data_IF_632588026088
#
_entry.id   IF_632588026088
#
_cell.length_a   1.000
_cell.length_b   1.000
_cell.length_c   1.000
_cell.angle_alpha   90.00
_cell.angle_beta   90.00
_cell.angle_gamma   90.00
#
_symmetry.space_group_name_H-M   'P 1'
#
loop_
_entity.id
_entity.type
_entity.pdbx_description
1 polymer ?
#
# COMPACT_ATOMS: atom_id res chain seq x y z
N UNK A 1 -6.35 -3.22 -23.19
CA UNK A 1 -7.31 -2.01 -23.83
C UNK A 1 -6.27 -1.51 -25.53
N UNK A 2 -4.81 -0.88 -25.01
CA UNK A 2 -4.56 -0.49 -26.25
C UNK A 2 -4.06 -1.64 -27.34
N UNK A 3 -3.42 -2.16 -26.86
CA UNK A 3 -3.30 -3.53 -27.91
C UNK A 3 -4.57 -3.97 -28.56
N UNK A 4 -6.40 -4.47 -27.72
CA UNK A 4 -7.04 -4.86 -27.79
C UNK A 4 -7.53 -3.52 -29.47
N UNK A 5 -7.73 -2.58 -29.41
CA UNK A 5 -7.92 -1.22 -30.00
C UNK A 5 -6.41 -1.01 -31.05
N UNK A 6 -5.42 -1.27 -31.27
CA UNK A 6 -4.23 -0.93 -32.66
C UNK A 6 -3.91 -2.36 -32.00
N UNK A 7 -3.41 -3.53 -32.52
CA UNK A 7 -2.70 -4.83 -32.68
C UNK A 7 -1.41 -4.26 -33.10
N UNK A 8 -0.72 -3.72 -33.73
CA UNK A 8 -0.18 -2.83 -34.51
C UNK A 8 1.17 -2.38 -33.49
N UNK A 9 0.35 -1.61 -32.17
CA UNK A 9 1.11 -0.61 -31.02
C UNK A 9 2.16 -0.86 -30.80
N UNK A 10 3.14 -0.52 -30.75
CA UNK A 10 4.30 -0.71 -30.29
C UNK A 10 4.45 -0.11 -28.52
N UNK A 11 3.83 -1.39 -27.63
CA UNK A 11 3.87 -1.01 -26.19
C UNK A 11 4.75 -1.99 -25.44
N UNK A 12 5.80 -1.07 -24.66
CA UNK A 12 6.72 -1.53 -23.71
C UNK A 12 6.12 -1.45 -22.09
N UNK A 13 6.09 -2.34 -21.67
CA UNK A 13 6.10 -2.38 -20.00
C UNK A 13 7.14 -2.71 -19.12
N UNK A 14 7.79 -2.00 -19.24
CA UNK A 14 8.80 -2.27 -18.01
C UNK A 14 9.64 -1.30 -16.69
N UNK A 15 10.17 -2.25 -15.61
CA UNK A 15 10.41 -1.80 -14.39
C UNK A 15 11.31 -0.57 -14.70
N UNK A 16 11.39 0.44 -13.76
CA UNK A 16 12.06 1.90 -13.78
C UNK A 16 13.65 1.36 -14.17
N UNK A 17 14.04 -0.05 -13.23
CA UNK A 17 15.36 -0.44 -13.12
C UNK A 17 15.94 -1.46 -14.11
N UNK A 18 14.73 -1.90 -14.84
CA UNK A 18 15.25 -2.50 -16.28
C UNK A 18 15.65 -1.57 -16.94
N UNK A 19 14.66 -0.36 -17.30
CA UNK A 19 14.73 0.85 -18.18
C UNK A 19 16.84 1.53 -17.78
N UNK A 20 16.86 1.53 -16.73
CA UNK A 20 18.38 2.09 -15.88
C UNK A 20 19.01 1.18 -16.87
N UNK A 21 18.86 -0.36 -16.27
CA UNK A 21 19.63 -1.37 -16.78
C UNK A 21 20.33 -1.39 -18.67
N UNK A 22 19.04 -1.18 -19.56
CA UNK A 22 19.11 -1.62 -20.78
C UNK A 22 19.88 0.14 -20.81
N UNK A 23 20.14 1.52 -20.37
CA UNK A 23 20.78 2.26 -20.49
C UNK A 23 21.81 2.10 -20.56
N UNK A 24 22.33 1.36 -19.45
CA UNK A 24 23.65 0.95 -19.16
C UNK A 24 24.21 0.54 -20.01
N UNK A 25 23.97 -0.93 -20.23
CA UNK A 25 24.13 -1.77 -21.13
C UNK A 25 24.54 -0.95 -22.37
N UNK A 26 23.52 -0.19 -22.96
CA UNK A 26 23.66 0.71 -24.35
C UNK A 26 24.76 1.79 -24.15
N UNK A 27 25.24 2.49 -23.00
CA UNK A 27 26.52 2.91 -23.03
C UNK A 27 27.69 2.38 -23.09
N UNK A 28 27.70 1.04 -22.62
CA UNK A 28 29.46 0.11 -22.29
C UNK A 28 28.66 -0.66 -23.80
N UNK A 29 27.88 -0.48 -24.61
CA UNK A 29 28.00 -1.26 -25.89
C UNK A 29 28.43 0.04 -27.10
N UNK A 30 28.29 1.37 -26.93
CA UNK A 30 27.93 2.08 -27.83
C UNK A 30 27.04 2.46 -28.43
N UNK A 31 25.57 1.71 -28.21
CA UNK A 31 24.76 1.86 -28.70
C UNK A 31 23.17 2.54 -28.22
N UNK A 32 23.44 3.73 -27.34
CA UNK A 32 22.58 4.30 -26.58
C UNK A 32 22.15 5.27 -27.84
N UNK A 33 21.89 5.22 -29.17
CA UNK A 33 21.48 5.77 -30.12
C UNK A 33 20.42 4.89 -30.28
N UNK A 34 20.43 3.70 -30.60
CA UNK A 34 19.52 2.60 -30.46
C UNK A 34 18.44 2.77 -29.32
N UNK A 35 18.96 2.74 -28.13
CA UNK A 35 18.39 2.79 -27.09
C UNK A 35 17.28 3.65 -27.26
N UNK A 36 17.61 4.68 -27.23
CA UNK A 36 16.83 6.52 -27.64
C UNK A 36 16.05 6.31 -28.66
N UNK A 37 16.01 5.58 -29.69
CA UNK A 37 15.30 5.35 -30.81
C UNK A 37 14.34 4.14 -30.65
N UNK A 38 14.57 3.33 -29.82
CA UNK A 38 13.78 2.07 -29.25
C UNK A 38 12.65 2.93 -28.46
N UNK A 39 12.79 3.14 -26.94
CA UNK A 39 12.34 4.17 -26.43
C UNK A 39 11.19 5.49 -26.90
N UNK A 40 11.79 5.67 -27.58
CA UNK A 40 11.26 6.94 -27.73
C UNK A 40 9.75 6.93 -28.90
N UNK A 41 10.22 5.78 -29.86
CA UNK A 41 9.05 5.61 -31.13
C UNK A 41 8.11 4.37 -30.54
N UNK A 42 7.75 4.08 -29.42
CA UNK A 42 6.91 3.38 -28.87
C UNK A 42 5.63 4.07 -28.57
N UNK A 43 4.37 3.54 -29.14
CA UNK A 43 3.29 4.05 -28.98
C UNK A 43 2.52 4.65 -27.21
N UNK A 44 2.60 3.43 -26.61
CA UNK A 44 2.55 3.62 -25.24
C UNK A 44 4.33 3.29 -24.45
N UNK A 45 4.30 3.98 -23.46
CA UNK A 45 4.90 3.68 -22.34
C UNK A 45 4.64 3.05 -21.11
N UNK A 46 4.70 1.91 -20.42
CA UNK A 46 4.64 1.40 -19.25
C UNK A 46 5.79 1.94 -18.34
N UNK A 47 6.03 2.66 -17.28
CA UNK A 47 7.33 2.13 -16.35
C UNK A 47 6.66 2.26 -14.75
N UNK A 48 7.29 0.76 -14.01
CA UNK A 48 6.77 0.85 -12.72
C UNK A 48 7.85 1.34 -12.27
N UNK A 49 7.25 1.70 -10.80
CA UNK A 49 8.01 2.07 -9.66
C UNK A 49 9.44 3.12 -10.04
N UNK A 50 8.49 4.42 -10.61
CA UNK A 50 9.37 5.35 -10.70
C UNK A 50 10.59 5.86 -9.63
N UNK A 51 9.82 5.97 -8.38
CA UNK A 51 10.83 6.14 -7.03
C UNK A 51 12.72 5.14 -7.18
N UNK A 52 12.76 4.24 -7.88
CA UNK A 52 13.89 3.71 -8.36
C UNK A 52 15.10 5.06 -8.70
N UNK A 53 14.06 5.61 -9.95
CA UNK A 53 15.09 6.62 -10.59
C UNK A 53 15.90 7.84 -9.52
N UNK A 54 15.29 7.65 -8.20
CA UNK A 54 16.16 8.86 -6.89
C UNK A 54 17.30 8.31 -7.12
N UNK A 55 18.02 9.48 -7.19
CA UNK A 55 19.76 9.47 -6.46
C UNK A 55 20.11 9.16 -7.95
N UNK A 56 19.56 8.99 -9.31
CA UNK A 56 20.26 8.37 -9.99
C UNK A 56 20.29 9.40 -11.34
N UNK A 57 20.82 10.51 -11.26
CA UNK A 57 20.77 11.73 -12.15
C UNK A 57 20.77 11.16 -13.41
N UNK A 58 21.75 10.51 -13.87
CA UNK A 58 21.83 9.82 -15.71
C UNK A 58 20.62 9.53 -16.23
N UNK A 59 20.60 8.59 -15.62
CA UNK A 59 18.42 8.22 -15.31
C UNK A 59 18.03 8.91 -15.61
N UNK A 60 18.15 9.59 -14.72
CA UNK A 60 16.42 10.23 -14.63
C UNK A 60 16.40 11.60 -15.96
N UNK A 61 17.89 12.19 -15.78
CA UNK A 61 18.08 13.03 -17.31
C UNK A 61 17.56 12.27 -18.31
N UNK A 62 17.98 10.98 -19.04
CA UNK A 62 17.48 10.56 -19.89
C UNK A 62 16.09 10.00 -20.67
N UNK A 63 15.87 9.14 -18.93
CA UNK A 63 14.02 8.98 -18.80
C UNK A 63 13.39 10.38 -18.92
N UNK A 64 13.62 11.61 -18.61
CA UNK A 64 13.16 12.99 -19.18
C UNK A 64 13.30 13.57 -20.09
N UNK A 65 14.15 12.53 -21.41
CA UNK A 65 13.90 13.37 -22.55
C UNK A 65 13.22 12.21 -23.19
N UNK A 66 13.14 11.16 -22.89
CA UNK A 66 12.49 10.29 -23.41
C UNK A 66 11.00 10.49 -23.29
N UNK A 67 10.65 10.92 -21.88
CA UNK A 67 9.38 11.12 -21.68
C UNK A 67 8.88 12.11 -22.27
N UNK A 68 9.69 13.28 -22.50
CA UNK A 68 9.00 14.62 -23.78
C UNK A 68 9.16 13.95 -24.70
N UNK A 69 9.76 13.47 -25.20
CA UNK A 69 9.45 13.13 -26.98
C UNK A 69 8.37 12.50 -26.93
N UNK A 70 8.17 11.01 -26.05
CA UNK A 70 6.88 10.65 -26.13
C UNK A 70 5.13 11.53 -26.39
N UNK A 71 5.83 12.86 -25.31
CA UNK A 71 4.18 13.16 -24.88
C UNK A 71 4.15 14.71 -26.08
N UNK A 72 5.33 15.22 -26.83
CA UNK A 72 5.56 15.75 -27.76
C UNK A 72 4.87 14.79 -28.81
N UNK A 73 4.99 13.54 -29.38
CA UNK A 73 4.31 13.15 -29.94
C UNK A 73 3.19 13.15 -29.50
N UNK A 74 2.38 13.21 -29.07
CA UNK A 74 1.15 12.61 -28.25
C UNK A 74 1.23 10.91 -27.65
N UNK A 75 2.24 10.82 -27.88
CA UNK A 75 2.18 9.11 -27.20
C UNK A 75 1.59 8.90 -25.54
N UNK A 76 1.01 7.55 -25.66
CA UNK A 76 0.57 7.53 -23.82
C UNK A 76 1.75 6.88 -23.45
N UNK A 77 1.77 7.31 -21.79
CA UNK A 77 2.52 7.19 -20.69
C UNK A 77 1.91 7.02 -19.90
N UNK A 78 2.26 5.71 -18.86
CA UNK A 78 1.79 5.15 -17.23
C UNK A 78 2.85 5.35 -16.57
N UNK A 79 2.71 5.84 -15.68
CA UNK A 79 4.00 5.72 -14.64
C UNK A 79 3.22 5.15 -13.19
N UNK A 80 3.75 4.30 -12.57
CA UNK A 80 3.61 3.90 -11.34
C UNK A 80 4.58 4.59 -9.88
N UNK A 81 3.79 4.62 -8.80
CA UNK A 81 5.25 5.28 -7.85
C UNK A 81 4.40 4.46 -6.34
N UNK A 82 5.13 4.58 -5.31
CA UNK A 82 4.68 4.04 -3.99
C UNK A 82 4.16 5.44 -3.04
N UNK A 83 4.27 6.63 -3.71
CA UNK A 83 3.65 7.80 -3.17
C UNK A 83 3.93 8.74 -4.69
N UNK A 84 2.81 9.76 -3.66
CA UNK A 84 3.14 10.38 -4.65
C UNK A 84 4.39 11.34 -5.39
N UNK A 85 4.64 11.38 -6.28
CA UNK A 85 6.07 11.83 -6.81
C UNK A 85 6.69 12.99 -6.68
N UNK A 86 5.74 14.01 -5.95
CA UNK A 86 6.65 15.71 -4.94
C UNK A 86 6.76 15.03 -3.89
N UNK A 87 7.09 14.27 -3.36
CA UNK A 87 7.57 13.15 -1.97
C UNK A 87 8.47 12.28 -2.29
N UNK A 88 8.75 12.20 -3.45
CA UNK A 88 9.92 10.99 -3.70
C UNK A 88 11.15 11.93 -3.42
N UNK A 89 12.09 11.87 -2.64
CA UNK A 89 13.65 11.96 -2.18
C UNK A 89 14.43 12.12 -3.10
N UNK A 90 15.17 12.91 -4.30
CA UNK A 90 15.77 12.30 -4.96
C UNK A 90 15.42 12.43 -6.07
N UNK A 91 14.90 12.78 -6.59
CA UNK A 91 13.62 13.08 -7.81
C UNK A 91 13.86 14.25 -8.34
N UNK A 92 14.61 14.51 -9.38
CA UNK A 92 14.66 16.04 -10.05
C UNK A 92 13.42 17.15 -9.74
N UNK A 93 13.33 18.26 -9.98
CA UNK A 93 12.14 19.04 -9.79
C UNK A 93 11.69 19.47 -10.91
N UNK A 94 12.74 18.76 -12.37
CA UNK A 94 11.71 18.81 -13.55
C UNK A 94 10.85 17.69 -14.23
N UNK A 95 11.58 16.69 -13.51
CA UNK A 95 10.62 15.57 -13.56
C UNK A 95 9.33 15.06 -12.52
N UNK A 96 9.24 15.69 -11.33
CA UNK A 96 8.37 16.33 -10.21
C UNK A 96 7.42 16.90 -11.12
N UNK A 97 7.35 18.01 -11.47
CA UNK A 97 6.70 18.81 -12.33
C UNK A 97 5.89 18.31 -13.58
N UNK A 98 6.95 17.51 -14.08
CA UNK A 98 6.13 17.16 -15.57
C UNK A 98 4.94 15.67 -15.33
N UNK A 99 5.22 14.88 -14.42
CA UNK A 99 4.58 13.74 -13.59
C UNK A 99 3.14 14.37 -13.05
N UNK A 100 3.40 16.13 -12.90
CA UNK A 100 2.04 16.86 -11.91
C UNK A 100 1.17 16.95 -13.32
N UNK A 101 1.77 16.77 -14.54
CA UNK A 101 0.91 17.13 -15.87
C UNK A 101 -0.38 16.41 -16.50
N UNK A 102 0.18 15.20 -16.23
CA UNK A 102 -0.98 14.07 -16.38
C UNK A 102 -2.16 13.84 -15.07
N UNK A 103 -2.89 12.84 -15.69
CA UNK A 103 -3.84 12.32 -14.32
C UNK A 103 -3.19 11.82 -13.42
N UNK A 104 -3.40 12.44 -11.88
CA UNK A 104 -2.94 11.38 -10.82
C UNK A 104 -3.85 10.78 -10.45
N UNK A 105 -3.79 9.51 -10.17
CA UNK A 105 -4.69 8.67 -9.10
C UNK A 105 -4.40 7.80 -8.18
N UNK A 106 -4.74 7.94 -7.02
CA UNK A 106 -4.30 7.40 -6.13
C UNK A 106 -5.02 5.71 -6.30
N UNK A 107 -4.59 4.51 -6.18
CA UNK A 107 -5.02 3.51 -5.70
C UNK A 107 -4.86 3.06 -3.95
N UNK A 108 -5.87 2.97 -3.70
CA UNK A 108 -6.14 2.92 -1.96
C UNK A 108 -6.16 0.98 -2.41
N UNK A 109 -6.10 0.88 -0.33
CA UNK A 109 -6.18 -0.64 -0.33
C UNK A 109 -7.65 -1.15 -0.47
N UNK A 110 -7.56 -2.28 -0.97
CA UNK A 110 -9.32 -2.88 -1.35
C UNK A 110 -10.30 -2.40 0.08
N UNK A 111 -11.51 -2.33 0.18
CA UNK A 111 -12.28 -2.57 1.01
C UNK A 111 -12.70 -3.87 1.15
N UNK A 112 -13.55 -4.67 2.45
CA UNK A 112 -13.39 -5.65 3.11
C UNK A 112 -13.96 -6.62 2.16
N UNK A 113 -15.38 -6.18 0.94
CA UNK A 113 -16.10 -6.67 0.52
C UNK A 113 -15.53 -7.00 -0.59
N UNK A 114 -14.47 -6.15 -1.73
CA UNK A 114 -13.45 -6.01 -2.52
C UNK A 114 -12.68 -7.27 -1.94
N UNK A 115 -11.74 -7.20 -1.11
CA UNK A 115 -10.56 -7.97 -0.70
C UNK A 115 -11.03 -9.75 -0.87
N UNK A 116 -12.24 -10.09 -0.26
CA UNK A 116 -13.22 -11.14 -0.48
C UNK A 116 -12.88 -11.29 -1.98
N UNK A 117 -13.55 -10.65 -2.69
CA UNK A 117 -14.16 -11.00 -3.86
C UNK A 117 -12.88 -11.02 -5.02
N UNK A 118 -11.23 -10.74 -4.57
CA UNK A 118 -10.45 -11.00 -4.80
C UNK A 118 -9.69 -12.27 -4.48
N UNK A 119 -10.04 -12.52 -3.79
CA UNK A 119 -9.46 -13.69 -2.83
C UNK A 119 -10.33 -15.03 -3.54
N UNK A 120 -11.52 -14.66 -3.55
CA UNK A 120 -12.43 -15.91 -4.18
C UNK A 120 -12.04 -16.09 -5.78
N UNK A 121 -11.75 -14.78 -6.20
CA UNK A 121 -11.43 -14.96 -7.83
C UNK A 121 -9.95 -15.68 -8.10
N UNK A 122 -8.77 -15.39 -7.40
CA UNK A 122 -7.82 -15.93 -7.09
C UNK A 122 -7.70 -17.28 -6.63
N UNK A 123 -8.48 -17.78 -6.12
CA UNK A 123 -8.59 -19.24 -5.64
C UNK A 123 -9.55 -19.89 -6.74
N UNK A 124 -10.34 -19.40 -7.65
CA UNK A 124 -11.22 -19.96 -8.26
C UNK A 124 -10.04 -19.32 -9.86
N UNK A 125 -9.18 -19.00 -10.16
CA UNK A 125 -8.34 -18.90 -11.02
C UNK A 125 -6.99 -20.11 -11.03
N UNK A 126 -6.97 -20.57 -9.75
CA UNK A 126 -6.17 -21.26 -9.26
C UNK A 126 -6.73 -23.25 -9.08
N UNK A 127 -7.95 -23.09 -9.42
CA UNK A 127 -8.68 -24.18 -9.24
C UNK A 127 -9.07 -24.77 -8.30
N UNK A 128 -9.33 -24.09 -7.21
CA UNK A 128 -9.58 -24.45 -5.87
C UNK A 128 -10.83 -23.69 -5.47
N UNK A 129 -11.98 -24.79 -4.75
CA UNK A 129 -13.00 -24.28 -4.38
C UNK A 129 -12.52 -23.03 -2.92
N UNK A 130 -12.92 -22.27 -2.59
CA UNK A 130 -12.90 -21.25 -1.14
C UNK A 130 -13.58 -21.58 -0.61
N UNK A 131 -14.33 -21.51 0.58
CA UNK A 131 -15.67 -21.00 1.16
C UNK A 131 -15.08 -19.35 1.64
N UNK A 132 -16.68 -19.07 0.95
CA UNK A 132 -16.98 -17.57 1.53
C UNK A 132 -16.50 -17.50 2.61
N UNK A 133 -16.51 -17.92 3.75
CA UNK A 133 -16.28 -17.90 5.55
C UNK A 133 -14.61 -17.76 5.83
N UNK A 134 -13.74 -18.13 4.73
CA UNK A 134 -12.70 -18.50 4.93
C UNK A 134 -12.21 -17.25 4.20
N UNK A 135 -12.01 -17.01 2.81
CA UNK A 135 -12.27 -15.58 2.55
C UNK A 135 -12.44 -14.29 3.24
N UNK A 136 -13.54 -14.31 3.79
CA UNK A 136 -14.05 -13.32 4.87
C UNK A 136 -12.76 -13.40 6.00
N UNK A 137 -12.44 -14.62 6.54
CA UNK A 137 -11.76 -14.50 7.78
C UNK A 137 -10.33 -13.91 7.37
N UNK A 138 -9.53 -14.50 5.69
CA UNK A 138 -8.19 -14.26 5.79
C UNK A 138 -8.21 -12.20 5.47
N UNK A 139 -9.40 -11.70 4.70
CA UNK A 139 -9.56 -10.36 4.05
C UNK A 139 -9.51 -9.77 5.54
N UNK A 140 -10.29 -10.26 6.71
CA UNK A 140 -10.37 -9.01 8.08
C UNK A 140 -9.13 -9.51 8.47
N UNK A 141 -8.75 -10.64 8.32
CA UNK A 141 -7.42 -10.46 9.23
C UNK A 141 -5.70 -9.63 8.70
N UNK A 142 -5.65 -10.02 7.48
CA UNK A 142 -4.77 -8.83 6.32
C UNK A 142 -5.43 -7.85 6.03
N UNK A 143 -4.75 -6.55 6.25
CA UNK A 143 -5.72 -5.59 5.73
C UNK A 143 -4.23 -4.46 4.96
N UNK A 144 -3.27 -5.35 5.05
CA UNK A 144 -1.95 -4.10 4.64
C UNK A 144 -2.49 -4.30 3.33
N UNK A 145 -1.99 -4.94 2.26
CA UNK A 145 -2.29 -5.06 0.54
C UNK A 145 -2.82 -6.10 0.17
N UNK A 146 -2.62 -5.86 -1.36
CA UNK A 146 -3.00 -7.12 -1.90
C UNK A 146 -2.48 -8.23 -2.18
N UNK A 147 -0.89 -8.14 -2.18
CA UNK A 147 0.30 -8.99 -2.17
C UNK A 147 0.30 -9.78 -1.17
N UNK A 148 -0.22 -9.59 0.22
CA UNK A 148 0.03 -10.17 1.43
C UNK A 148 -1.51 -11.27 1.21
N UNK A 149 -2.87 -10.46 0.94
CA UNK A 149 -4.15 -11.27 1.18
C UNK A 149 -3.52 -12.42 -0.26
N UNK A 150 -2.88 -12.03 -1.60
CA UNK A 150 -2.71 -12.90 -2.20
C UNK A 150 -1.60 -14.45 -1.00
N UNK A 151 -0.37 -13.82 -0.80
CA UNK A 151 0.65 -14.80 -0.34
C UNK A 151 -0.04 -15.75 0.74
N UNK A 152 -1.40 -14.99 1.58
CA UNK A 152 -2.31 -15.53 2.99
C UNK A 152 -2.96 -17.05 2.21
N UNK A 153 -3.55 -16.28 0.63
CA UNK A 153 -4.38 -17.40 0.21
C UNK A 153 -3.35 -18.67 -0.37
N UNK A 154 -2.42 -18.46 -1.01
CA UNK A 154 -1.17 -19.29 -1.24
C UNK A 154 -0.78 -20.21 -0.45
N UNK A 155 -0.47 -19.77 0.42
CA UNK A 155 -0.06 -20.69 1.95
C UNK A 155 -1.70 -21.40 2.29
N UNK A 156 -2.72 -21.16 2.62
CA UNK A 156 -3.28 -21.89 3.06
C UNK A 156 -3.91 -23.12 1.21
N UNK A 157 -3.87 -22.67 0.24
CA UNK A 157 -3.99 -23.45 -1.30
C UNK A 157 -2.75 -24.75 -1.26
N UNK A 158 -1.62 -24.55 -0.94
CA UNK A 158 -0.37 -24.81 -0.85
C UNK A 158 -0.34 -25.90 -0.01
N UNK A 159 -1.01 -25.73 1.60
CA UNK A 159 -0.86 -26.21 2.71
C UNK A 159 -2.04 -27.68 2.81
N UNK A 160 -3.52 -27.10 1.65
CA UNK A 160 -4.03 -28.08 1.44
C UNK A 160 -3.73 -28.80 0.29
N UNK A 161 -3.08 -28.28 -0.74
CA UNK A 161 -3.07 -29.27 -1.76
C UNK A 161 -1.84 -30.47 -1.20
N UNK A 162 -0.95 -30.18 -0.47
CA UNK A 162 -0.01 -30.74 0.31
C UNK A 162 -0.03 -32.16 1.21
N UNK A 163 -1.77 -31.71 1.90
CA UNK A 163 -1.95 -32.28 3.34
C UNK A 163 -3.35 -33.10 2.62
N UNK A 164 -3.98 -32.92 1.21
CA UNK A 164 -5.07 -33.41 0.61
C UNK A 164 -6.15 -33.38 1.56
N UNK A 165 -6.31 -32.41 2.38
CA UNK A 165 -7.49 -31.64 3.56
C UNK A 165 -8.33 -30.67 2.67
N UNK A 166 -9.47 -30.77 2.53
CA UNK A 166 -10.22 -29.54 2.05
C UNK A 166 -10.03 -28.24 3.15
N UNK A 167 -10.21 -27.22 2.46
CA UNK A 167 -10.67 -25.80 2.70
C UNK A 167 -11.07 -25.35 3.81
N UNK A 168 -11.00 -24.98 5.05
CA UNK A 168 -12.06 -25.21 5.95
C UNK A 168 -11.48 -23.48 6.97
N UNK A 169 -12.45 -23.01 7.59
CA UNK A 169 -11.92 -22.24 8.38
C UNK A 169 -10.99 -23.11 9.66
N UNK A 170 -10.75 -23.70 9.81
CA UNK A 170 -10.01 -24.14 10.89
C UNK A 170 -8.77 -24.50 10.50
N UNK A 171 -8.74 -25.21 9.19
CA UNK A 171 -7.75 -25.24 8.91
C UNK A 171 -7.13 -23.90 7.89
N UNK A 172 -7.99 -22.67 7.46
CA UNK A 172 -7.30 -21.98 7.43
C UNK A 172 -6.42 -21.15 8.64
N UNK A 173 -7.21 -21.08 9.86
CA UNK A 173 -6.58 -20.78 11.17
C UNK A 173 -5.26 -21.13 11.27
N UNK A 174 -5.11 -23.02 11.21
CA UNK A 174 -3.64 -23.51 11.30
C UNK A 174 -2.73 -23.06 10.29
N UNK A 175 -3.41 -23.20 8.95
CA UNK A 175 -2.59 -22.94 8.24
C UNK A 175 -1.21 -21.05 8.18
N UNK A 176 -2.27 -20.15 8.54
CA UNK A 176 -1.74 -18.73 9.10
C UNK A 176 -1.86 -18.47 10.25
N UNK A 177 -1.61 -20.08 11.26
CA UNK A 177 -0.80 -19.70 12.43
C UNK A 177 0.20 -18.61 13.10
N UNK A 178 1.39 -18.90 12.67
CA UNK A 178 2.18 -18.27 12.25
C UNK A 178 2.36 -16.54 11.61
N UNK A 179 2.03 -16.48 10.75
CA UNK A 179 1.79 -15.70 10.07
C UNK A 179 0.97 -14.10 10.48
N UNK A 180 0.15 -14.64 11.45
CA UNK A 180 -1.15 -13.64 12.16
C UNK A 180 -0.24 -13.73 13.75
N UNK A 181 0.13 -14.80 14.27
CA UNK A 181 1.38 -14.43 15.73
C UNK A 181 2.08 -13.71 15.37
N UNK A 182 2.68 -13.31 14.16
CA UNK A 182 3.81 -12.78 13.85
C UNK A 182 3.11 -11.69 13.50
N UNK A 183 2.11 -11.22 12.71
CA UNK A 183 1.01 -9.66 12.91
C UNK A 183 0.87 -8.96 14.68
N UNK A 184 0.13 -10.17 15.12
CA UNK A 184 -0.07 -9.83 16.72
C UNK A 184 0.75 -8.92 17.31
N UNK A 185 2.07 -9.56 17.21
CA UNK A 185 3.52 -9.02 18.05
C UNK A 185 4.01 -7.78 17.40
N UNK A 186 3.79 -7.81 16.61
CA UNK A 186 3.99 -6.14 15.78
C UNK A 186 2.96 -5.28 16.09
N UNK A 187 1.51 -5.49 15.74
CA UNK A 187 0.65 -4.88 16.04
C UNK A 187 0.25 -4.38 18.11
N UNK A 188 1.20 -4.18 18.60
CA UNK A 188 1.53 -3.58 20.57
C UNK A 188 0.55 -2.48 20.58
N UNK A 189 -0.11 -2.21 21.84
CA UNK A 189 -0.90 -1.02 22.11
C UNK A 189 0.61 0.32 22.11
N UNK A 190 1.91 0.01 22.42
CA UNK A 190 2.65 0.28 22.63
C UNK A 190 3.61 1.46 21.55
N UNK A 191 3.42 0.43 20.30
CA UNK A 191 3.63 0.14 19.11
C UNK A 191 2.77 0.99 18.42
N UNK A 192 1.50 0.83 18.54
CA UNK A 192 0.61 2.16 18.24
C UNK A 192 0.61 3.64 18.24
N UNK A 193 1.35 3.89 19.97
CA UNK A 193 1.05 4.83 20.90
C UNK A 193 2.46 5.80 19.82
N UNK A 194 3.67 4.77 19.83
CA UNK A 194 5.00 5.16 19.83
C UNK A 194 4.26 5.99 17.94
N UNK A 195 3.76 5.08 16.59
CA UNK A 195 3.42 5.25 15.74
C UNK A 195 3.17 6.55 15.44
N UNK A 196 1.47 6.41 16.10
CA UNK A 196 0.50 7.65 16.03
C UNK A 196 1.17 8.60 16.98
N UNK A 197 2.07 8.98 17.71
CA UNK A 197 2.70 10.02 18.42
C UNK A 197 3.59 10.51 16.84
N UNK A 198 4.65 9.79 16.68
CA UNK A 198 5.79 10.56 15.89
C UNK A 198 4.86 11.11 14.24
N UNK A 199 3.76 10.25 14.11
CA UNK A 199 3.12 10.68 12.77
C UNK A 199 2.35 11.96 13.31
N UNK A 200 1.89 12.17 14.43
CA UNK A 200 1.50 13.50 14.78
C UNK A 200 2.52 14.23 15.05
N UNK A 201 3.69 14.33 14.94
CA UNK A 201 4.32 15.18 15.73
C UNK A 201 4.12 15.76 17.66
N UNK A 202 3.58 14.68 18.60
CA UNK A 202 3.36 14.68 19.38
C UNK A 202 4.41 13.87 20.50
N UNK A 203 4.64 13.89 22.03
CA UNK A 203 4.81 12.64 22.59
C UNK A 203 4.11 11.99 22.84
N UNK A 204 5.08 10.51 22.96
CA UNK A 204 3.88 9.23 23.53
C UNK A 204 3.64 10.16 25.01
N UNK A 205 4.16 10.77 25.70
CA UNK A 205 3.74 11.17 27.03
C UNK A 205 2.56 12.06 26.85
N UNK A 206 2.40 12.50 25.92
CA UNK A 206 1.21 13.71 25.73
C UNK A 206 -0.29 12.75 25.56
N UNK A 207 0.38 11.69 24.61
CA UNK A 207 -1.08 11.08 24.28
C UNK A 207 -1.77 10.15 25.61
N UNK A 208 -1.03 9.69 26.45
CA UNK A 208 -1.10 9.06 27.98
C UNK A 208 -1.26 10.69 28.89
N UNK A 209 -1.82 11.88 28.58
CA UNK A 209 -0.99 12.40 29.54
C UNK A 209 -3.36 13.13 29.53
N UNK A 210 -3.42 13.82 31.19
CA UNK A 210 -4.52 14.32 31.11
C UNK A 210 -5.08 15.85 29.88
N UNK A 211 -4.14 15.97 29.33
CA UNK A 211 -4.25 17.17 28.57
C UNK A 211 -5.28 17.07 27.56
N UNK A 212 -6.27 17.98 27.42
CA UNK A 212 -7.57 18.04 25.91
C UNK A 212 -7.13 18.91 24.94
N UNK A 213 -6.20 19.14 24.35
CA UNK A 213 -5.77 20.33 23.78
C UNK A 213 -6.18 19.35 22.29
N UNK A 214 -6.87 20.03 21.66
CA UNK A 214 -7.14 19.59 20.19
C UNK A 214 -6.07 18.57 19.50
N UNK A 215 -4.84 18.94 19.83
CA UNK A 215 -3.83 18.76 18.44
C UNK A 215 -3.17 17.31 19.32
N UNK A 216 -3.34 16.99 20.98
CA UNK A 216 -3.06 15.42 21.74
C UNK A 216 -4.29 14.86 21.34
N UNK A 217 -5.81 15.66 21.72
CA UNK A 217 -7.14 14.61 22.10
C UNK A 217 -7.27 13.93 20.57
N UNK A 218 -6.82 14.67 19.56
CA UNK A 218 -7.28 13.68 17.94
C UNK A 218 -6.26 12.64 17.65
N UNK A 219 -4.74 12.95 18.29
CA UNK A 219 -4.06 11.58 17.69
C UNK A 219 -4.24 10.66 18.74
N UNK A 220 -4.91 11.12 20.03
CA UNK A 220 -5.18 10.02 21.09
C UNK A 220 -6.53 9.29 20.98
N UNK A 221 -7.30 9.56 20.28
CA UNK A 221 -8.54 9.23 19.77
C UNK A 221 -8.05 8.17 18.65
N UNK A 222 -7.58 8.56 17.83
CA UNK A 222 -7.17 7.70 16.72
C UNK A 222 -5.98 6.85 17.20
N UNK A 223 -5.50 6.46 18.32
CA UNK A 223 -4.85 6.12 18.45
C UNK A 223 -5.22 4.67 19.32
N UNK A 224 -6.31 5.17 20.22
CA UNK A 224 -7.33 4.41 20.90
C UNK A 224 -8.22 3.79 19.64
N UNK A 225 -8.42 4.19 18.89
CA UNK A 225 -9.37 3.30 17.50
C UNK A 225 -8.53 2.53 16.74
N UNK A 226 -6.90 2.74 16.64
CA UNK A 226 -6.21 1.96 16.06
C UNK A 226 -5.93 0.48 16.81
N UNK A 227 -5.86 0.62 18.15
CA UNK A 227 -5.64 -0.42 19.05
C UNK A 227 -6.87 -1.19 19.04
N UNK A 228 -8.48 -0.85 19.51
CA UNK A 228 -9.77 -1.59 19.14
C UNK A 228 -9.81 -2.16 18.29
N UNK A 229 -9.07 -1.81 16.88
CA UNK A 229 -9.25 -2.51 15.68
C UNK A 229 -8.34 -3.07 15.23
N UNK A 230 -7.00 -2.73 15.60
CA UNK A 230 -5.78 -3.84 15.24
C UNK A 230 -5.55 -4.85 16.05
N UNK A 231 -6.50 -4.66 17.40
CA UNK A 231 -5.65 -5.61 18.19
C UNK A 231 -6.74 -6.28 19.38
N UNK A 232 -6.41 -7.56 19.98
CA UNK A 232 -7.50 -8.33 20.79
C UNK A 232 -8.11 -7.55 22.15
N UNK A 233 -7.33 -6.75 22.44
CA UNK A 233 -7.15 -5.73 23.55
C UNK A 233 -9.10 -5.64 23.85
N UNK A 234 -9.48 -5.84 24.95
CA UNK A 234 -10.91 -5.17 25.46
C UNK A 234 -11.00 -3.03 25.95
N UNK A 235 -12.17 -2.88 25.94
CA UNK A 235 -11.94 -1.49 25.85
C UNK A 235 -11.41 -0.90 26.99
N UNK A 236 -11.74 -1.63 28.51
CA UNK A 236 -10.77 -1.55 29.40
C UNK A 236 -9.62 -1.38 29.38
N UNK A 237 -8.81 -2.66 29.05
CA UNK A 237 -7.21 -2.46 28.74
C UNK A 237 -6.69 -1.74 27.85
N UNK A 238 -7.90 -1.23 26.73
CA UNK A 238 -6.82 -0.28 25.89
C UNK A 238 -6.91 1.53 26.85
N UNK A 239 -7.67 1.50 27.54
CA UNK A 239 -8.27 2.54 28.68
C UNK A 239 -6.92 2.63 29.53
N UNK A 240 -6.36 1.40 29.92
CA UNK A 240 -5.49 1.61 31.01
C UNK A 240 -4.22 1.68 30.73
N UNK A 241 -3.91 1.17 29.49
CA UNK A 241 -2.98 1.94 28.92
C UNK A 241 -2.78 3.04 28.28
N UNK A 242 -3.60 3.74 27.90
CA UNK A 242 -4.01 5.24 27.89
C UNK A 242 -3.87 6.09 28.86
N UNK A 243 -3.27 5.66 30.14
CA UNK A 243 -3.49 6.56 31.01
C UNK A 243 -4.15 6.63 32.10
N UNK A 244 -4.75 5.33 32.34
CA UNK A 244 -5.98 5.12 32.94
C UNK A 244 -7.40 5.39 32.56
N UNK A 245 -7.25 5.81 31.35
CA UNK A 245 -8.79 6.34 30.99
C UNK A 245 -9.85 5.14 31.12
N UNK A 246 -11.47 5.49 31.07
CA UNK A 246 -12.68 4.57 31.39
C UNK A 246 -12.62 4.12 30.05
N UNK A 247 -13.36 3.18 30.09
CA UNK A 247 -13.72 2.26 28.62
C UNK A 247 -15.03 3.29 27.79
N UNK A 248 -15.38 4.09 28.15
CA UNK A 248 -16.60 4.64 27.80
C UNK A 248 -15.79 6.32 27.03
N UNK A 249 -14.62 6.53 27.50
CA UNK A 249 -13.41 7.14 26.58
C UNK A 249 -12.88 6.60 25.50
N UNK A 250 -12.80 5.57 25.81
CA UNK A 250 -12.04 4.62 24.82
C UNK A 250 -13.44 4.67 23.64
N UNK A 251 -14.97 4.10 23.87
CA UNK A 251 -15.93 3.95 23.67
C UNK A 251 -16.41 5.65 22.65
N UNK A 252 -16.55 6.42 22.96
CA UNK A 252 -16.61 7.68 22.75
C UNK A 252 -15.44 7.85 21.54
N UNK A 253 -13.82 7.84 21.72
CA UNK A 253 -12.86 8.04 20.85
C UNK A 253 -13.18 6.89 19.49
N UNK A 254 -13.47 5.75 19.27
CA UNK A 254 -14.08 4.62 18.39
C UNK A 254 -15.08 5.55 17.30
N UNK A 255 -16.01 5.77 18.22
CA UNK A 255 -17.12 6.46 17.69
C UNK A 255 -16.93 8.05 16.83
N UNK A 256 -15.87 8.50 17.56
CA UNK A 256 -15.66 9.94 17.25
C UNK A 256 -14.88 10.02 15.82
N UNK A 257 -13.59 8.90 16.22
CA UNK A 257 -13.17 9.10 14.82
C UNK A 257 -13.28 7.80 13.57
N UNK A 258 -14.45 7.41 13.97
CA UNK A 258 -15.30 6.70 12.81
C UNK A 258 -16.64 7.85 12.24
N UNK A 259 -16.46 8.62 12.88
CA UNK A 259 -17.60 9.87 12.43
C UNK A 259 -16.56 10.79 11.61
N UNK A 260 -15.32 10.82 11.79
CA UNK A 260 -14.33 11.96 10.77
C UNK A 260 -13.75 11.25 10.25
N UNK A 261 -14.07 9.99 9.90
CA UNK A 261 -13.40 9.51 8.73
C UNK A 261 -14.50 9.43 7.59
N UNK A 262 -15.82 9.50 7.71
CA UNK A 262 -16.93 9.41 6.88
C UNK A 262 -16.66 11.37 6.22
N UNK A 263 -16.38 12.08 7.45
CA UNK A 263 -16.61 13.66 7.37
C UNK A 263 -15.29 14.39 6.65
N UNK A 264 -14.11 14.14 6.84
CA UNK A 264 -13.33 14.28 6.56
C UNK A 264 -12.10 13.74 6.46
N UNK A 265 -11.76 14.06 4.89
CA UNK A 265 -10.83 12.72 3.47
C UNK A 265 -9.56 13.04 4.32
N UNK A 266 -9.07 13.96 4.89
CA UNK A 266 -7.61 14.56 5.45
C UNK A 266 -7.71 13.35 6.74
N UNK A 267 -8.62 13.24 7.46
CA UNK A 267 -8.30 12.34 8.84
C UNK A 267 -8.77 10.79 8.08
N UNK A 268 -9.83 10.16 7.07
CA UNK A 268 -9.65 9.31 6.55
C UNK A 268 -8.00 8.41 6.18
N UNK A 269 -7.72 9.87 5.10
CA UNK A 269 -6.25 9.57 4.77
C UNK A 269 -5.36 9.04 5.60
N UNK A 270 -5.24 9.97 6.50
CA UNK A 270 -4.04 9.92 7.86
C UNK A 270 -4.60 8.74 8.59
N UNK A 271 -5.57 8.30 8.89
CA UNK A 271 -6.30 7.06 9.48
C UNK A 271 -5.27 5.33 8.52
N UNK A 272 -5.64 5.90 7.08
CA UNK A 272 -5.11 4.45 6.73
C UNK A 272 -3.79 4.36 6.24
N UNK A 273 -2.90 6.05 6.39
CA UNK A 273 -1.49 5.29 6.64
C UNK A 273 -1.29 4.84 7.67
N UNK A 274 -1.40 5.46 8.67
CA UNK A 274 -1.16 4.64 10.25
C UNK A 274 -1.63 3.62 10.23
N UNK A 275 -2.41 2.67 9.49
CA UNK A 275 -3.25 1.37 9.36
C UNK A 275 -1.81 0.72 8.61
N UNK A 276 -1.56 1.08 6.91
CA UNK A 276 -0.27 0.80 6.53
C UNK A 276 1.13 0.59 7.42
N UNK A 277 1.44 1.56 7.81
CA UNK A 277 2.49 1.46 8.89
C UNK A 277 2.57 0.71 9.72
N UNK A 278 1.55 0.51 10.16
CA UNK A 278 1.34 -0.35 11.64
C UNK A 278 1.06 -2.02 11.13
N UNK A 279 1.33 -2.03 10.45
CA UNK A 279 0.96 -3.45 9.54
C UNK A 279 1.70 -3.98 8.15
N UNK A 280 2.46 -3.01 8.16
CA UNK A 280 3.44 -3.42 7.07
C UNK A 280 4.88 -3.83 8.31
#
# INVERSE_FOLDING_TARGET
>A
VILANRPDARVAYVHSEQFVGDMVRALQHNTINDFKAAYRSLDALLIDDIQFFANKERSQEEFFHTFNALLEDQRQVILTCDRYPKEVNGLEERLKSRFGWGLTVSIDPPELETSVAILMSKAAAAHKELPEEVAFFIAQRIRSNVRELEGALHRVVANSTFTGRPITLEFAKDALRDLLALQDRLVTIENIQKIVAEYSKVRVADLLSKRRNRSITRPRQIAMSLAKELTNHSLPEIGDQFGGRDHTTVLHACRRVKLLRETESRVREDYQNLIRILTA
#
